data_IF_319955645930
#
_entry.id   IF_319955645930
#
_cell.length_a   1.000
_cell.length_b   1.000
_cell.length_c   1.000
_cell.angle_alpha   90.00
_cell.angle_beta   90.00
_cell.angle_gamma   90.00
#
_symmetry.space_group_name_H-M   'P 1'
#
loop_
_entity.id
_entity.type
_entity.pdbx_description
1 polymer ?
#
# COMPACT_ATOMS: atom_id res chain seq x y z
N UNK A 1 1.93 35.50 -17.94
CA UNK A 1 1.33 34.70 -16.53
C UNK A 1 1.28 33.87 -16.29
N UNK A 2 2.10 33.21 -15.10
CA UNK A 2 2.54 32.07 -15.30
C UNK A 2 1.76 31.16 -14.49
N UNK A 3 1.16 30.02 -15.35
CA UNK A 3 0.09 29.14 -14.58
C UNK A 3 0.30 28.09 -13.96
N UNK A 4 1.57 28.21 -13.32
CA UNK A 4 2.49 27.16 -12.76
C UNK A 4 2.49 27.69 -11.23
N UNK A 5 2.61 29.48 -11.03
CA UNK A 5 2.65 29.70 -9.92
C UNK A 5 1.24 29.85 -9.26
N UNK A 6 0.09 30.08 -10.40
CA UNK A 6 -0.88 30.27 -9.44
C UNK A 6 -1.94 28.74 -8.88
N UNK A 7 -1.18 27.63 -9.70
CA UNK A 7 -1.56 26.04 -9.19
C UNK A 7 -0.89 25.74 -7.88
N UNK A 8 0.30 26.59 -7.59
CA UNK A 8 0.97 26.31 -6.23
C UNK A 8 0.87 27.67 -5.29
N UNK A 9 0.39 28.60 -5.55
CA UNK A 9 -0.11 29.30 -4.71
C UNK A 9 -1.81 28.70 -4.21
N UNK A 10 -2.20 28.27 -5.02
CA UNK A 10 -3.72 27.72 -4.93
C UNK A 10 -4.18 26.80 -3.61
N UNK A 11 -2.77 25.69 -3.89
CA UNK A 11 -2.51 24.50 -3.25
C UNK A 11 -2.41 24.39 -2.07
N UNK A 12 -1.47 26.09 -2.29
CA UNK A 12 -0.61 26.23 -0.47
C UNK A 12 -1.74 27.09 -0.21
N UNK A 13 -2.64 27.71 -0.42
CA UNK A 13 -3.33 28.62 0.44
C UNK A 13 -4.38 27.45 1.07
N UNK A 14 -5.00 26.44 0.12
CA UNK A 14 -5.90 25.08 0.75
C UNK A 14 -4.83 24.65 1.91
N UNK A 15 -3.85 24.06 1.21
CA UNK A 15 -3.39 23.27 2.74
C UNK A 15 -3.39 23.73 4.19
N UNK A 16 -3.42 25.41 3.93
CA UNK A 16 -3.69 26.29 5.46
C UNK A 16 -4.80 26.67 5.83
N UNK A 17 -5.45 26.20 4.75
CA UNK A 17 -6.81 27.09 5.17
C UNK A 17 -8.30 25.59 5.24
N UNK A 18 -7.94 24.79 4.78
CA UNK A 18 -8.84 23.57 4.51
C UNK A 18 -8.11 22.18 5.34
N UNK A 19 -9.38 21.42 5.29
CA UNK A 19 -9.25 19.92 6.37
C UNK A 19 -8.85 18.94 5.19
N UNK A 20 -8.14 18.08 5.35
CA UNK A 20 -7.36 17.46 4.34
C UNK A 20 -7.36 16.22 4.88
N UNK A 21 -7.23 14.78 4.15
CA UNK A 21 -6.52 13.58 4.67
C UNK A 21 -5.17 13.19 3.94
N UNK A 22 -4.40 12.82 4.44
CA UNK A 22 -2.85 12.48 3.96
C UNK A 22 -3.37 10.71 3.71
N UNK A 23 -3.21 10.66 2.58
CA UNK A 23 -2.86 9.21 2.11
C UNK A 23 -1.62 8.64 1.58
N UNK A 24 -0.95 7.86 2.59
CA UNK A 24 0.60 7.84 1.62
C UNK A 24 0.50 5.92 1.32
N UNK A 25 0.80 6.10 0.22
CA UNK A 25 0.84 4.70 -0.43
C UNK A 25 2.46 4.41 -0.80
N UNK A 26 2.85 2.69 -0.93
CA UNK A 26 3.94 1.95 -1.01
C UNK A 26 3.75 1.80 -2.31
N UNK A 27 4.25 2.51 -3.27
CA UNK A 27 4.83 1.61 -4.59
C UNK A 27 6.11 1.00 -4.40
N UNK A 28 6.15 -0.32 -5.37
CA UNK A 28 7.17 -0.65 -5.46
C UNK A 28 6.73 -1.16 -6.63
N UNK A 29 7.85 -0.20 -7.33
CA UNK A 29 7.95 -0.43 -9.50
C UNK A 29 8.84 -1.94 -9.56
N UNK A 30 9.01 -2.01 -10.55
CA UNK A 30 10.09 -3.13 -11.10
C UNK A 30 11.37 -2.67 -10.94
N UNK A 31 11.72 -0.97 -11.02
CA UNK A 31 13.27 -1.32 -9.86
C UNK A 31 13.07 -1.71 -8.18
N UNK A 32 13.82 -2.34 -7.86
CA UNK A 32 13.53 -2.70 -6.37
C UNK A 32 14.06 -1.46 -5.63
N UNK A 33 13.74 -0.41 -5.47
CA UNK A 33 13.13 0.63 -5.20
C UNK A 33 12.22 1.12 -4.51
N UNK A 34 11.42 1.38 -3.08
CA UNK A 34 10.77 1.67 -2.58
C UNK A 34 10.35 3.09 -2.70
N UNK A 35 9.05 3.68 -3.35
CA UNK A 35 8.84 4.95 -3.41
C UNK A 35 7.55 5.22 -2.84
N UNK A 36 7.66 6.67 -1.93
CA UNK A 36 6.48 6.52 -0.63
C UNK A 36 5.91 7.63 -1.61
N UNK A 37 4.26 7.00 -2.47
CA UNK A 37 3.43 8.53 -3.15
C UNK A 37 2.47 8.92 -1.76
N UNK A 38 2.53 10.07 -1.58
CA UNK A 38 1.59 10.85 -0.93
C UNK A 38 0.59 11.67 -1.48
N UNK A 39 -0.28 11.43 -1.14
CA UNK A 39 -1.75 11.93 -1.66
C UNK A 39 -2.29 12.95 -0.51
N UNK A 40 -2.80 13.88 -0.71
CA UNK A 40 -3.65 14.99 -0.29
C UNK A 40 -4.63 14.94 -0.84
N UNK A 41 -5.61 14.23 -0.01
CA UNK A 41 -7.45 14.76 -0.15
C UNK A 41 -7.50 15.82 0.20
N UNK A 42 -8.22 17.22 -0.25
CA UNK A 42 -9.18 18.01 0.62
C UNK A 42 -10.35 17.41 0.32
N UNK A 43 -11.24 18.17 1.49
CA UNK A 43 -12.24 17.96 2.32
C UNK A 43 -13.40 18.76 1.83
N UNK A 44 -13.89 19.33 0.77
CA UNK A 44 -14.59 20.53 0.42
C UNK A 44 -15.71 20.49 0.11
N UNK A 45 -16.60 21.32 -0.14
CA UNK A 45 -18.22 21.42 -0.08
C UNK A 45 -19.28 20.83 0.99
N UNK A 46 -20.44 19.86 0.60
CA UNK A 46 -21.71 19.97 1.19
C UNK A 46 -22.05 19.04 2.46
N UNK A 47 -21.10 17.64 2.03
CA UNK A 47 -20.96 16.63 2.86
C UNK A 47 -19.40 16.34 3.66
N UNK A 48 -19.34 18.01 3.86
CA UNK A 48 -17.61 17.51 4.95
C UNK A 48 -17.97 16.44 5.99
N UNK A 49 -19.24 16.53 7.08
CA UNK A 49 -18.87 16.27 8.03
C UNK A 49 -18.87 14.39 8.06
N UNK A 50 -19.75 14.29 7.27
CA UNK A 50 -20.21 13.01 6.39
C UNK A 50 -18.55 12.24 6.14
N UNK A 51 -17.79 12.86 5.20
CA UNK A 51 -16.67 12.77 4.65
C UNK A 51 -15.80 12.60 5.85
N UNK A 52 -15.19 13.95 7.33
CA UNK A 52 -14.78 13.68 8.38
C UNK A 52 -14.86 12.30 8.78
N UNK A 53 -15.88 11.72 9.14
CA UNK A 53 -16.64 10.69 9.73
C UNK A 53 -16.15 9.54 9.02
N UNK A 54 -16.58 9.36 7.54
CA UNK A 54 -16.43 8.27 7.05
C UNK A 54 -14.31 7.64 6.94
N UNK A 55 -13.53 9.01 6.66
CA UNK A 55 -12.22 8.74 6.75
C UNK A 55 -12.21 8.43 8.56
N UNK A 56 -12.39 8.89 9.44
CA UNK A 56 -12.03 8.36 10.77
C UNK A 56 -12.50 6.95 10.65
N UNK A 57 -13.24 6.41 10.17
CA UNK A 57 -13.94 5.17 10.36
C UNK A 57 -13.22 3.92 9.47
N UNK A 58 -13.00 4.63 7.70
CA UNK A 58 -12.50 3.49 6.61
C UNK A 58 -10.91 3.51 7.16
N UNK A 59 -10.48 4.37 8.11
CA UNK A 59 -8.93 4.76 7.81
C UNK A 59 -8.46 3.73 9.03
N UNK A 60 -9.51 3.36 10.05
CA UNK A 60 -8.77 2.62 11.21
C UNK A 60 -9.26 1.39 10.54
N UNK A 61 -10.30 0.93 9.74
CA UNK A 61 -10.57 -0.18 9.12
C UNK A 61 -9.58 -0.82 8.34
N UNK A 62 -9.14 -0.06 7.47
CA UNK A 62 -7.88 -0.62 6.80
C UNK A 62 -6.49 -0.63 7.33
N UNK A 63 -5.94 -0.18 8.67
CA UNK A 63 -4.75 -0.17 9.18
C UNK A 63 -5.07 -1.53 9.84
N UNK A 64 -6.17 -1.84 10.93
CA UNK A 64 -6.38 -3.32 11.73
C UNK A 64 -6.84 -4.44 10.69
N UNK A 65 -7.55 -4.11 8.92
CA UNK A 65 -7.48 -5.10 8.52
C UNK A 65 -6.07 -5.86 7.76
N UNK A 66 -5.28 -5.09 7.81
CA UNK A 66 -3.82 -4.76 6.92
C UNK A 66 -2.76 -5.49 8.78
N UNK A 67 -3.19 -5.52 9.69
CA UNK A 67 -2.37 -5.85 10.67
C UNK A 67 -3.14 -7.36 10.70
N UNK A 68 -4.35 -7.33 11.00
CA UNK A 68 -4.98 -8.67 10.96
C UNK A 68 -4.23 -9.77 9.78
N UNK A 69 -4.51 -9.63 8.76
CA UNK A 69 -3.95 -9.74 7.25
C UNK A 69 -2.59 -10.57 7.35
N UNK A 70 -1.63 -9.28 8.07
CA UNK A 70 -0.68 -9.79 8.66
C UNK A 70 -0.06 -10.51 9.40
N UNK A 71 -0.70 -10.63 10.26
CA UNK A 71 -0.70 -11.37 11.63
C UNK A 71 -1.13 -12.73 11.20
N UNK A 72 -2.25 -12.77 10.67
CA UNK A 72 -3.11 -14.29 10.08
C UNK A 72 -1.82 -14.89 9.29
N UNK A 73 -1.33 -13.85 7.98
CA UNK A 73 -0.27 -14.38 7.13
C UNK A 73 0.98 -14.97 8.23
N UNK A 74 1.73 -14.27 8.84
CA UNK A 74 2.86 -14.78 9.86
C UNK A 74 2.40 -16.20 10.47
N UNK A 75 1.16 -16.31 11.01
CA UNK A 75 0.74 -17.53 11.84
C UNK A 75 0.71 -18.60 10.64
N UNK A 76 0.64 -18.56 9.37
CA UNK A 76 0.59 -19.60 8.42
C UNK A 76 1.41 -19.78 7.82
N UNK A 77 2.23 -19.12 7.77
CA UNK A 77 3.77 -18.92 7.47
C UNK A 77 4.90 -19.88 8.17
N UNK A 78 4.64 -19.11 9.50
CA UNK A 78 5.54 -20.03 11.10
C UNK A 78 4.60 -21.48 11.35
N UNK A 79 3.41 -21.59 10.68
CA UNK A 79 2.93 -23.00 11.24
C UNK A 79 2.99 -23.76 9.89
N UNK A 80 2.88 -23.89 8.77
CA UNK A 80 2.85 -24.63 7.60
C UNK A 80 4.22 -25.03 6.78
N UNK A 81 4.69 -23.63 6.92
CA UNK A 81 5.47 -23.94 5.68
C UNK A 81 7.44 -23.68 6.34
N UNK A 82 7.77 -24.89 7.34
CA UNK A 82 8.63 -24.91 8.22
C UNK A 82 9.78 -25.21 8.06
N UNK A 83 10.04 -25.69 6.44
CA UNK A 83 11.16 -26.23 6.26
C UNK A 83 12.15 -25.79 5.27
N UNK A 84 11.81 -24.39 5.26
CA UNK A 84 13.16 -23.83 4.68
C UNK A 84 12.91 -21.79 4.24
N UNK A 85 12.52 -21.60 5.30
CA UNK A 85 12.11 -19.99 5.15
C UNK A 85 13.58 -19.29 6.01
N UNK A 86 14.06 -18.72 4.30
CA UNK A 86 15.51 -18.37 5.07
C UNK A 86 15.22 -16.51 5.56
N UNK A 87 14.36 -15.64 4.95
CA UNK A 87 13.87 -14.78 5.07
C UNK A 87 12.23 -14.37 5.06
N UNK A 88 11.33 -14.51 6.28
CA UNK A 88 9.95 -14.33 6.61
C UNK A 88 9.41 -13.01 5.77
N UNK A 89 10.41 -11.72 5.69
CA UNK A 89 9.66 -10.72 5.47
C UNK A 89 9.42 -10.60 3.97
N UNK A 90 10.06 -11.24 3.56
CA UNK A 90 9.86 -11.79 1.74
C UNK A 90 8.74 -12.51 2.18
N UNK A 91 8.04 -13.04 2.29
CA UNK A 91 7.04 -14.52 1.89
C UNK A 91 6.30 -13.07 2.71
N UNK A 92 6.05 -12.88 3.74
CA UNK A 92 4.99 -11.68 3.91
C UNK A 92 4.95 -10.86 3.05
N UNK A 93 5.61 -10.22 1.98
CA UNK A 93 5.39 -9.40 1.41
C UNK A 93 4.99 -9.94 0.07
N UNK A 94 5.28 -11.02 -0.01
CA UNK A 94 4.67 -11.70 -1.17
C UNK A 94 3.22 -11.75 -1.04
N UNK A 95 2.80 -12.34 0.52
CA UNK A 95 1.37 -13.07 0.68
C UNK A 95 0.50 -11.53 1.04
N UNK A 96 1.30 -10.32 1.24
CA UNK A 96 0.65 -9.05 1.72
C UNK A 96 0.53 -8.04 0.72
N UNK A 97 0.84 -8.45 -0.75
CA UNK A 97 0.94 -7.64 -1.69
C UNK A 97 -0.18 -7.90 -2.48
N UNK A 98 -0.70 -6.90 -3.58
CA UNK A 98 -1.80 -6.88 -4.69
C UNK A 98 -1.32 -6.74 -5.88
N UNK A 99 0.16 -6.85 -5.60
CA UNK A 99 0.83 -7.37 -7.46
C UNK A 99 0.43 -8.66 -7.49
N UNK A 100 -0.37 -8.93 -8.71
CA UNK A 100 -0.31 -10.40 -9.24
C UNK A 100 1.03 -10.68 -10.02
N UNK A 101 1.67 -12.39 -9.16
CA UNK A 101 2.60 -12.76 -9.41
C UNK A 101 2.86 -12.81 -10.83
N UNK A 102 3.83 -12.79 -11.60
CA UNK A 102 4.03 -13.29 -13.11
C UNK A 102 4.11 -14.46 -13.54
N UNK A 103 3.59 -15.58 -13.04
CA UNK A 103 3.57 -16.80 -13.09
C UNK A 103 4.55 -17.46 -14.49
N UNK A 104 4.20 -17.00 -15.61
CA UNK A 104 5.68 -17.21 -16.70
C UNK A 104 6.66 -17.33 -16.37
N UNK A 105 7.01 -15.74 -15.98
CA UNK A 105 8.41 -15.72 -15.75
C UNK A 105 9.03 -16.45 -14.58
N UNK A 106 8.00 -16.92 -13.10
CA UNK A 106 8.55 -17.39 -12.41
C UNK A 106 9.10 -19.14 -12.87
N UNK A 107 8.06 -19.74 -13.54
CA UNK A 107 8.04 -20.92 -14.07
C UNK A 107 8.99 -20.94 -14.89
N UNK A 108 9.40 -20.33 -15.72
CA UNK A 108 10.69 -20.09 -16.81
C UNK A 108 12.05 -20.00 -15.84
N UNK A 109 12.12 -19.92 -14.94
CA UNK A 109 13.45 -19.73 -13.62
C UNK A 109 14.10 -20.53 -12.84
N UNK A 110 12.57 -21.86 -12.58
CA UNK A 110 12.65 -22.59 -12.04
C UNK A 110 12.92 -23.85 -12.80
N UNK A 111 13.88 -24.65 -12.47
CA UNK A 111 13.99 -25.80 -13.26
C UNK A 111 13.22 -27.37 -12.27
N UNK A 112 12.65 -27.76 -12.97
CA UNK A 112 12.01 -28.97 -11.79
C UNK A 112 12.67 -29.70 -11.25
N UNK A 113 12.59 -30.28 -10.81
CA UNK A 113 13.79 -30.93 -10.17
C UNK A 113 12.82 -32.49 -10.65
N UNK A 114 13.89 -33.02 -11.92
CA UNK A 114 13.00 -34.72 -11.62
C UNK A 114 13.40 -35.86 -11.07
N UNK A 115 11.97 -36.03 -10.33
CA UNK A 115 12.27 -37.30 -9.12
C UNK A 115 12.35 -38.41 -9.95
N UNK A 116 13.42 -39.25 -9.35
CA UNK A 116 14.02 -40.57 -10.11
C UNK A 116 13.29 -41.29 -9.84
#
# INVERSE_FOLDING_TARGET
MDLSADIEENVQNKLQNSEFALQVDKLTGISNKVQLLTFIRFIDGKYHSVAKKALSVLGQFSTSYLCELGFSTLNNIKSKKREKLRCIEEEMMVCLSQIRPNIENVSKKHQAHVSH
#
